data_IF_266054327445
#
_entry.id   IF_266054327445
#
_cell.length_a   1.000
_cell.length_b   1.000
_cell.length_c   1.000
_cell.angle_alpha   90.00
_cell.angle_beta   90.00
_cell.angle_gamma   90.00
#
_symmetry.space_group_name_H-M   'P 1'
#
loop_
_entity.id
_entity.type
_entity.pdbx_description
1 polymer ?
#
# COMPACT_ATOMS: atom_id res chain seq x y z
N UNK A 1 -5.11 12.06 29.14
CA UNK A 1 -4.33 11.38 28.77
C UNK A 1 -4.85 10.10 28.37
N UNK A 2 -5.43 9.97 26.94
CA UNK A 2 -6.03 9.03 26.09
C UNK A 2 -5.11 7.85 25.89
N UNK A 3 -5.31 6.78 26.68
CA UNK A 3 -4.42 5.79 26.15
C UNK A 3 -3.99 5.58 25.02
N UNK A 4 -2.80 4.96 24.34
CA UNK A 4 -2.72 4.69 23.33
C UNK A 4 -3.55 3.19 23.04
N UNK A 5 -4.92 3.30 21.94
CA UNK A 5 -5.48 2.11 21.82
C UNK A 5 -4.55 1.54 21.81
N UNK A 6 -4.51 -0.20 22.37
CA UNK A 6 -3.89 -1.18 22.14
C UNK A 6 -3.79 -1.36 20.42
N UNK A 7 -2.81 -1.30 19.61
CA UNK A 7 -2.38 -1.90 18.18
C UNK A 7 -3.49 -3.08 18.41
N UNK A 8 -4.64 -3.08 17.37
CA UNK A 8 -5.22 -4.60 18.28
C UNK A 8 -4.65 -5.40 17.15
N UNK A 9 -4.94 -6.30 17.78
CA UNK A 9 -4.30 -7.76 16.87
C UNK A 9 -4.62 -8.42 15.92
N UNK A 10 -5.93 -7.84 15.13
CA UNK A 10 -6.77 -7.49 14.26
C UNK A 10 -5.62 -6.53 13.08
N UNK A 11 -5.63 -5.77 13.33
CA UNK A 11 -4.99 -4.82 12.48
C UNK A 11 -4.10 -4.70 11.87
N UNK A 12 -3.21 -5.61 13.47
CA UNK A 12 -1.57 -6.35 13.22
C UNK A 12 -1.76 -7.44 12.10
N UNK A 13 -2.53 -8.34 11.89
CA UNK A 13 -2.98 -9.54 11.05
C UNK A 13 -2.96 -8.89 10.01
N UNK A 14 -4.21 -7.87 9.74
CA UNK A 14 -4.65 -7.19 8.70
C UNK A 14 -2.94 -7.01 7.82
N UNK A 15 -2.37 -5.72 8.40
CA UNK A 15 -1.07 -5.27 8.11
C UNK A 15 0.01 -6.36 7.37
N UNK A 16 0.10 -7.40 8.44
CA UNK A 16 1.09 -8.35 8.10
C UNK A 16 0.09 -8.82 6.28
N UNK A 17 -0.84 -9.45 6.55
CA UNK A 17 -1.47 -9.73 5.55
C UNK A 17 -0.80 -9.20 4.28
N UNK A 18 -1.48 -7.59 4.44
CA UNK A 18 -1.28 -6.77 3.49
C UNK A 18 0.08 -6.45 2.60
N UNK A 19 0.79 -6.49 4.30
CA UNK A 19 2.14 -6.63 3.52
C UNK A 19 2.80 -7.46 2.83
N UNK A 20 2.44 -9.09 3.19
CA UNK A 20 2.79 -9.73 2.11
C UNK A 20 2.51 -9.88 1.04
N UNK A 21 1.28 -10.00 0.82
CA UNK A 21 0.70 -9.22 -0.32
C UNK A 21 1.13 -8.77 -1.70
N UNK A 22 1.79 -7.66 -1.13
CA UNK A 22 1.64 -6.42 -1.68
C UNK A 22 3.55 -6.52 -2.18
N UNK A 23 4.14 -6.98 -1.16
CA UNK A 23 5.99 -7.27 -1.33
C UNK A 23 5.81 -8.26 -2.73
N UNK A 24 5.03 -9.13 -2.70
CA UNK A 24 4.77 -9.99 -3.66
C UNK A 24 4.69 -9.39 -5.10
N UNK A 25 3.45 -8.45 -5.14
CA UNK A 25 3.32 -8.00 -6.34
C UNK A 25 4.13 -6.86 -6.88
N UNK A 26 4.90 -5.94 -5.82
CA UNK A 26 5.67 -5.49 -6.51
C UNK A 26 7.71 -6.24 -6.53
N UNK A 27 7.66 -7.05 -6.21
CA UNK A 27 8.13 -7.49 -6.59
C UNK A 27 8.66 -8.71 -7.97
N UNK A 28 7.39 -8.62 -8.40
CA UNK A 28 7.04 -8.89 -9.70
C UNK A 28 7.19 -8.19 -11.04
N UNK A 29 7.11 -6.80 -10.49
CA UNK A 29 7.72 -5.49 -11.57
C UNK A 29 8.78 -5.03 -11.94
N UNK A 30 9.46 -5.43 -12.77
CA UNK A 30 10.63 -5.59 -13.53
C UNK A 30 10.90 -3.97 -13.98
N UNK A 31 10.37 -3.48 -14.51
CA UNK A 31 10.04 -1.42 -14.65
C UNK A 31 10.45 -0.86 -13.54
N UNK A 32 11.44 -0.19 -13.22
CA UNK A 32 11.96 0.26 -12.19
C UNK A 32 10.99 1.61 -11.83
N UNK A 33 10.13 2.43 -12.65
CA UNK A 33 9.82 3.55 -12.19
C UNK A 33 8.48 2.85 -11.66
N UNK A 34 7.59 1.63 -12.45
CA UNK A 34 6.87 1.44 -11.58
C UNK A 34 6.99 0.50 -10.74
N UNK A 35 7.95 -0.45 -10.57
CA UNK A 35 8.37 -0.91 -8.94
C UNK A 35 8.52 0.12 -7.86
N UNK A 36 9.10 1.20 -8.26
CA UNK A 36 9.28 2.22 -7.10
C UNK A 36 7.87 3.01 -7.06
N UNK A 37 7.12 3.17 -7.94
CA UNK A 37 5.60 3.56 -8.08
C UNK A 37 4.70 3.05 -6.96
N UNK A 38 4.75 1.58 -7.24
CA UNK A 38 4.02 0.57 -6.32
C UNK A 38 4.28 0.35 -4.84
N UNK A 39 5.92 -0.04 -4.71
CA UNK A 39 6.28 0.35 -3.50
C UNK A 39 5.87 1.59 -2.33
N UNK A 40 6.09 2.78 -3.17
CA UNK A 40 5.47 4.04 -2.73
C UNK A 40 3.82 3.96 -2.56
N UNK A 41 3.27 3.49 -3.13
CA UNK A 41 1.44 3.38 -3.15
C UNK A 41 1.02 2.37 -1.78
N UNK A 42 2.26 1.15 -2.40
CA UNK A 42 1.37 0.02 -0.87
C UNK A 42 2.05 0.98 0.49
N UNK A 43 3.12 1.40 0.35
CA UNK A 43 3.76 2.14 1.20
C UNK A 43 2.75 3.30 2.34
N UNK A 44 2.31 4.01 1.56
CA UNK A 44 1.17 5.26 1.32
C UNK A 44 -0.33 4.34 2.02
N UNK A 45 -0.71 3.39 1.59
CA UNK A 45 -2.20 2.56 2.22
C UNK A 45 -1.35 1.85 3.56
N UNK A 46 -0.75 1.23 3.40
CA UNK A 46 -0.25 0.94 5.06
C UNK A 46 0.02 2.17 5.74
N UNK A 47 0.40 2.90 5.92
CA UNK A 47 -0.21 4.47 6.90
C UNK A 47 -1.43 4.88 7.00
N UNK A 48 -1.89 4.52 5.49
CA UNK A 48 -3.65 4.97 5.78
C UNK A 48 -4.31 4.00 6.89
N UNK A 49 -3.81 3.14 7.05
CA UNK A 49 -4.72 1.77 7.66
C UNK A 49 -3.76 2.15 9.15
N UNK A 50 -2.86 2.45 9.19
CA UNK A 50 -2.76 3.06 10.48
C UNK A 50 -2.60 4.47 10.82
N UNK A 51 -3.82 5.29 10.37
CA UNK A 51 -4.32 6.39 11.13
C UNK A 51 -3.01 7.49 10.73
N UNK A 52 -2.11 7.86 9.55
CA UNK A 52 -0.84 8.58 9.59
C UNK A 52 -1.25 9.45 8.33
N UNK A 53 -1.00 10.79 8.85
CA UNK A 53 -0.80 11.54 7.56
C UNK A 53 0.56 10.78 6.69
N UNK A 54 0.35 11.32 5.61
CA UNK A 54 1.38 10.88 4.56
C UNK A 54 1.19 11.60 2.99
N UNK A 55 2.54 11.43 3.06
CA UNK A 55 1.97 12.25 0.99
C UNK A 55 2.05 11.50 -0.04
N UNK A 56 1.64 11.90 -1.09
CA UNK A 56 1.11 11.20 -2.45
C UNK A 56 2.61 10.88 -2.79
N UNK A 57 2.21 9.42 -2.98
CA UNK A 57 3.16 8.26 -3.98
C UNK A 57 4.09 9.55 -4.76
N UNK A 58 5.37 9.23 -4.79
CA UNK A 58 6.54 9.90 -5.84
C UNK A 58 5.92 9.11 -6.99
N UNK A 59 5.83 10.07 -8.11
CA UNK A 59 5.71 9.16 -9.47
C UNK A 59 6.48 9.79 -10.53
N UNK A 60 7.57 9.58 -11.63
CA UNK A 60 8.01 9.40 -12.69
C UNK A 60 6.70 9.57 -13.61
N UNK A 61 7.64 11.24 -14.38
CA UNK A 61 6.79 11.60 -15.58
C UNK A 61 6.83 10.12 -16.68
N UNK A 62 8.01 9.66 -16.56
CA UNK A 62 8.11 8.13 -17.66
C UNK A 62 7.04 7.43 -17.17
N UNK A 63 6.64 7.16 -16.18
CA UNK A 63 5.42 6.46 -15.87
C UNK A 63 4.50 6.60 -16.54
N UNK A 64 4.21 5.39 -17.37
CA UNK A 64 2.80 5.40 -18.14
C UNK A 64 1.42 5.13 -17.30
N UNK A 65 0.28 6.07 -17.61
CA UNK A 65 -0.43 6.60 -16.88
C UNK A 65 -1.24 4.82 -16.40
N UNK A 66 -1.62 4.44 -17.78
CA UNK A 66 -2.15 3.27 -17.83
C UNK A 66 -1.92 2.04 -16.57
N UNK A 67 -0.15 2.17 -16.69
CA UNK A 67 0.85 1.46 -15.62
C UNK A 67 0.41 1.67 -14.77
N UNK A 68 0.42 2.70 -13.94
CA UNK A 68 -0.17 3.40 -12.60
C UNK A 68 -1.51 3.27 -12.31
N UNK A 69 -2.66 3.45 -13.13
CA UNK A 69 -4.19 2.59 -12.86
C UNK A 69 -3.80 1.67 -12.17
N UNK A 70 -3.13 0.53 -13.21
CA UNK A 70 -3.48 -1.06 -12.83
C UNK A 70 -2.50 -1.11 -11.61
N UNK A 71 -1.46 -0.32 -11.21
CA UNK A 71 -0.96 -0.56 -9.59
C UNK A 71 -1.98 -0.55 -9.00
N UNK A 72 -2.29 0.97 -9.10
CA UNK A 72 -3.59 1.37 -8.14
C UNK A 72 -4.70 0.73 -7.83
N UNK A 73 -5.23 -0.12 -8.89
CA UNK A 73 -6.51 -0.58 -8.50
C UNK A 73 -5.75 -2.02 -7.76
N UNK A 74 -4.87 -2.61 -8.61
CA UNK A 74 -4.61 -3.81 -7.58
C UNK A 74 -4.09 -3.55 -6.24
N UNK A 75 -3.37 -3.17 -5.69
CA UNK A 75 -3.20 -2.36 -4.59
C UNK A 75 -4.21 -1.83 -3.57
N UNK A 76 -5.57 -1.25 -4.48
CA UNK A 76 -6.51 -1.15 -3.76
C UNK A 76 -7.11 -2.20 -3.70
N UNK A 77 -7.42 -3.37 -4.30
CA UNK A 77 -8.36 -4.34 -3.96
C UNK A 77 -7.48 -4.75 -3.52
N UNK A 78 -5.86 -5.19 -3.05
CA UNK A 78 -5.39 -6.09 -1.80
C UNK A 78 -5.70 -5.16 -0.85
N UNK A 79 -5.60 -4.03 -0.29
CA UNK A 79 -6.24 -3.05 0.38
C UNK A 79 -7.63 -3.37 1.23
N UNK A 80 -8.50 -3.25 0.03
CA UNK A 80 -9.96 -3.37 0.76
C UNK A 80 -10.12 -5.26 1.23
N UNK A 81 -9.25 -5.95 0.37
CA UNK A 81 -9.20 -7.36 1.38
C UNK A 81 -8.70 -7.60 2.54
N UNK A 82 -7.76 -6.88 2.81
CA UNK A 82 -7.72 -6.81 4.73
C UNK A 82 -8.02 -5.46 5.48
N UNK A 83 -8.28 -4.34 4.93
CA UNK A 83 -8.97 -3.09 5.54
C UNK A 83 -10.59 -3.20 5.58
N UNK A 84 -11.19 -3.55 4.45
CA UNK A 84 -12.56 -3.01 4.38
C UNK A 84 -13.11 -4.17 5.33
N UNK A 85 -13.52 -4.13 6.51
CA UNK A 85 -14.52 -4.74 7.31
C UNK A 85 -16.08 -4.28 6.95
#
# INVERSE_FOLDING_TARGET
MRSPEPFSAELSAALLGFNEEAVLYCRGISDADAHEYAMDYARMLRSRAKGLEFERPHFSTHLFEPNRNLIKATLDKMYRKYFAA
#
